data_IF_252465212107
#
_entry.id   IF_252465212107
#
_cell.length_a   1.000
_cell.length_b   1.000
_cell.length_c   1.000
_cell.angle_alpha   90.00
_cell.angle_beta   90.00
_cell.angle_gamma   90.00
#
_symmetry.space_group_name_H-M   'P 1'
#
loop_
_entity.id
_entity.type
_entity.pdbx_description
1 polymer ?
#
# COMPACT_ATOMS: atom_id res chain seq x y z
N UNK A 1 -31.56 -6.89 -15.92
CA UNK A 1 -30.65 -7.69 -15.29
C UNK A 1 -28.99 -7.11 -15.79
N UNK A 2 -28.43 -6.46 -14.79
CA UNK A 2 -27.11 -6.13 -14.19
C UNK A 2 -26.47 -6.92 -13.43
N UNK A 3 -25.37 -8.30 -13.98
CA UNK A 3 -24.56 -8.49 -13.23
C UNK A 3 -23.75 -8.28 -12.51
N UNK A 4 -24.17 -8.23 -11.17
CA UNK A 4 -23.53 -7.30 -9.90
C UNK A 4 -21.91 -8.18 -9.72
N UNK A 5 -20.77 -7.60 -10.39
CA UNK A 5 -19.62 -8.04 -10.93
C UNK A 5 -19.32 -8.33 -9.00
N UNK A 6 -18.68 -9.31 -8.45
CA UNK A 6 -18.60 -9.33 -7.14
C UNK A 6 -17.14 -8.29 -7.27
N UNK A 7 -17.35 -6.78 -7.08
CA UNK A 7 -16.08 -5.95 -7.21
C UNK A 7 -15.21 -6.43 -5.47
N UNK A 8 -14.20 -7.22 -6.09
CA UNK A 8 -13.59 -8.01 -5.02
C UNK A 8 -12.83 -6.51 -4.31
N UNK A 9 -13.56 -6.53 -2.89
CA UNK A 9 -13.07 -5.57 -2.26
C UNK A 9 -12.00 -4.77 -2.22
N UNK A 10 -11.55 -3.79 -2.69
CA UNK A 10 -10.19 -3.30 -2.74
C UNK A 10 -9.84 -2.26 -1.71
N UNK A 11 -9.36 -2.48 -0.38
CA UNK A 11 -9.10 -1.87 0.62
C UNK A 11 -7.48 -0.94 0.38
N UNK A 12 -7.14 0.47 0.29
CA UNK A 12 -6.61 1.04 0.31
C UNK A 12 -5.99 1.39 1.77
N UNK A 13 -4.41 0.88 1.89
CA UNK A 13 -4.15 1.23 3.34
C UNK A 13 -3.09 2.58 2.87
N UNK A 14 -3.39 3.80 3.62
CA UNK A 14 -2.24 5.08 3.21
C UNK A 14 -1.50 5.13 4.34
N UNK A 15 0.16 5.04 4.02
CA UNK A 15 1.17 5.30 5.32
C UNK A 15 1.58 6.27 4.78
N UNK A 16 1.44 7.72 4.99
CA UNK A 16 1.74 9.17 5.10
C UNK A 16 3.68 9.94 6.14
N UNK A 17 3.00 9.24 7.13
CA UNK A 17 4.01 10.07 8.50
C UNK A 17 4.84 9.38 9.29
N UNK A 18 4.63 8.22 9.02
CA UNK A 18 6.26 7.69 10.02
C UNK A 18 6.19 6.31 9.34
N UNK A 19 7.73 5.80 9.31
CA UNK A 19 8.56 4.78 8.86
C UNK A 19 7.66 3.36 9.46
N UNK A 20 7.47 3.49 11.25
CA UNK A 20 6.90 2.16 11.61
C UNK A 20 5.53 1.98 11.80
N UNK A 21 5.22 2.69 10.59
CA UNK A 21 3.54 2.35 10.26
C UNK A 21 3.62 2.09 9.08
N UNK A 22 4.27 1.17 8.28
CA UNK A 22 4.13 0.56 7.52
C UNK A 22 4.25 -0.97 7.96
N UNK A 23 4.67 -1.07 9.02
CA UNK A 23 4.41 -2.83 9.85
C UNK A 23 3.20 -2.87 10.23
N UNK A 24 2.44 -1.46 10.65
CA UNK A 24 1.28 -1.29 11.46
C UNK A 24 0.19 -1.98 9.56
N UNK A 25 0.63 -1.20 8.96
CA UNK A 25 -0.52 -1.61 7.57
C UNK A 25 -0.06 -2.99 7.56
N UNK A 26 0.80 -3.62 7.03
CA UNK A 26 1.13 -4.81 7.17
C UNK A 26 0.47 -5.82 8.15
N UNK A 27 0.40 -5.84 9.16
CA UNK A 27 -0.33 -6.53 10.46
C UNK A 27 -2.15 -5.98 10.12
N UNK A 28 -2.14 -5.15 10.07
CA UNK A 28 -3.37 -4.21 9.45
C UNK A 28 -4.15 -5.02 8.07
N UNK A 29 -3.11 -5.15 7.23
CA UNK A 29 -3.53 -6.12 6.07
C UNK A 29 -4.18 -7.93 6.64
N UNK A 30 -3.45 -8.11 7.07
CA UNK A 30 -2.89 -9.73 7.52
C UNK A 30 -4.57 -9.88 8.37
N UNK A 31 -4.91 -8.88 8.73
CA UNK A 31 -6.39 -8.66 10.13
C UNK A 31 -7.55 -8.54 9.19
N UNK A 32 -7.61 -8.01 8.08
CA UNK A 32 -8.15 -7.75 7.16
C UNK A 32 -8.35 -9.05 5.90
N UNK A 33 -7.56 -9.37 5.62
CA UNK A 33 -7.53 -10.69 4.42
C UNK A 33 -7.69 -11.90 4.99
N UNK A 34 -7.61 -12.15 6.40
CA UNK A 34 -7.49 -12.90 7.29
C UNK A 34 -9.23 -13.31 7.79
N UNK A 35 -9.65 -11.75 8.26
CA UNK A 35 -11.26 -12.32 8.33
C UNK A 35 -12.35 -12.01 7.36
N UNK A 36 -12.01 -11.24 5.91
CA UNK A 36 -12.80 -11.38 4.72
C UNK A 36 -11.65 -12.23 3.23
N UNK A 37 -12.00 -13.31 3.12
CA UNK A 37 -11.72 -13.88 2.19
C UNK A 37 -12.17 -13.31 1.21
N UNK A 38 -10.72 -13.04 -0.39
CA UNK A 38 -10.89 -12.52 -1.28
C UNK A 38 -11.22 -10.97 -1.28
N UNK A 39 -10.62 -10.50 -0.12
CA UNK A 39 -9.85 -8.54 0.15
C UNK A 39 -8.74 -8.69 -0.42
N UNK A 40 -8.40 -7.76 -1.14
CA UNK A 40 -6.78 -7.27 -1.51
C UNK A 40 -6.55 -6.05 -1.16
N UNK A 41 -5.42 -5.79 -0.49
CA UNK A 41 -5.40 -4.86 -0.16
C UNK A 41 -4.19 -4.77 -0.44
N UNK A 42 -3.75 -2.89 -0.90
CA UNK A 42 -2.76 -2.11 -1.16
C UNK A 42 -2.65 -1.45 -0.26
N UNK A 43 -1.18 -1.26 -0.27
CA UNK A 43 -0.59 -0.57 0.69
C UNK A 43 0.00 0.68 -0.02
N UNK A 44 -0.77 1.87 0.35
CA UNK A 44 0.48 3.55 -0.49
C UNK A 44 0.73 3.97 0.63
N UNK A 45 3.15 3.75 0.11
CA UNK A 45 3.70 4.62 1.21
C UNK A 45 3.75 6.09 0.43
N UNK A 46 3.84 6.90 1.35
CA UNK A 46 4.49 8.31 0.77
C UNK A 46 4.97 8.79 1.65
N UNK A 47 5.53 9.94 1.56
CA UNK A 47 5.65 10.95 3.12
C UNK A 47 7.18 10.61 3.52
N UNK A 48 7.13 10.99 4.84
CA UNK A 48 8.29 10.07 5.69
C UNK A 48 8.26 8.76 5.69
N UNK A 49 6.89 7.97 6.04
CA UNK A 49 6.84 6.78 6.25
C UNK A 49 7.68 5.97 5.07
N UNK A 50 8.29 6.60 3.01
CA UNK A 50 9.17 5.57 2.49
C UNK A 50 10.29 5.59 3.28
N UNK A 51 11.04 5.93 4.30
CA UNK A 51 12.15 5.30 4.92
C UNK A 51 11.61 3.91 5.72
N UNK A 52 10.56 3.42 5.76
CA UNK A 52 10.11 2.29 6.28
C UNK A 52 10.00 1.05 5.43
N UNK A 53 10.26 1.36 3.95
CA UNK A 53 10.05 0.49 2.86
C UNK A 53 11.48 0.55 1.81
N UNK A 54 12.47 1.22 2.61
CA UNK A 54 13.83 0.62 1.84
C UNK A 54 14.40 -0.80 2.84
N UNK A 55 15.35 -1.19 1.95
CA UNK A 55 16.56 -2.40 2.41
C UNK A 55 16.96 -2.18 4.05
N UNK A 56 16.69 -0.81 4.34
CA UNK A 56 17.41 -0.91 5.88
C UNK A 56 16.17 -0.79 6.85
N UNK A 57 15.27 -0.96 6.55
CA UNK A 57 14.03 -1.10 7.20
C UNK A 57 13.86 -1.94 8.07
N UNK A 58 13.10 -2.21 8.70
CA UNK A 58 11.90 -3.40 9.36
C UNK A 58 11.88 -4.21 7.99
N UNK A 59 11.99 -5.63 7.91
CA UNK A 59 11.78 -5.99 6.88
C UNK A 59 9.96 -6.90 6.66
N UNK A 60 9.72 -5.95 5.22
CA UNK A 60 8.08 -6.58 4.78
C UNK A 60 7.60 -7.84 4.69
N UNK A 61 6.91 -8.33 4.94
CA UNK A 61 6.33 -9.54 5.07
C UNK A 61 4.74 -9.53 4.18
N UNK A 62 4.50 -9.62 3.08
CA UNK A 62 3.02 -9.21 2.71
C UNK A 62 2.36 -11.22 2.52
N UNK A 63 1.13 -10.87 2.62
CA UNK A 63 0.33 -11.91 2.21
C UNK A 63 -0.07 -11.89 0.44
N UNK A 64 0.00 -12.93 0.33
CA UNK A 64 -0.88 -13.11 -1.55
C UNK A 64 -1.12 -12.27 -2.15
N UNK A 65 -2.72 -11.63 -1.22
CA UNK A 65 -3.23 -10.78 -1.85
C UNK A 65 -3.37 -8.83 -0.91
N UNK A 66 -1.77 -8.99 -0.92
CA UNK A 66 -1.41 -8.17 -0.39
C UNK A 66 -0.33 -7.08 -1.02
N UNK A 67 -0.14 -5.86 -1.18
CA UNK A 67 0.68 -5.19 -2.03
C UNK A 67 1.22 -4.24 -1.35
N UNK A 68 2.40 -3.71 -1.02
CA UNK A 68 2.96 -2.33 -0.91
C UNK A 68 3.68 -1.64 -2.00
N UNK A 69 3.41 -0.56 -2.12
CA UNK A 69 3.94 0.02 -3.37
C UNK A 69 3.96 1.66 -2.71
N UNK A 70 5.47 1.57 -3.00
CA UNK A 70 6.00 3.11 -3.00
C UNK A 70 5.47 4.84 -4.10
N UNK A 71 5.53 5.49 -3.40
CA UNK A 71 5.15 6.70 -3.98
C UNK A 71 6.74 6.91 -4.84
N UNK A 72 6.61 7.18 -6.01
CA UNK A 72 8.06 8.09 -6.87
C UNK A 72 7.67 9.24 -6.88
N UNK A 73 6.87 9.89 -6.89
CA UNK A 73 7.05 11.42 -6.63
C UNK A 73 7.84 11.52 -5.14
N UNK A 74 7.14 10.87 -4.16
CA UNK A 74 7.79 10.81 -2.54
C UNK A 74 9.11 10.26 -2.89
N UNK A 75 9.44 9.40 -3.12
CA UNK A 75 10.74 8.57 -3.36
C UNK A 75 12.50 9.57 -3.71
N UNK A 76 11.44 10.52 -5.13
CA UNK A 76 12.35 11.65 -5.79
C UNK A 76 12.93 12.86 -4.89
N UNK A 77 11.52 13.41 -3.72
CA UNK A 77 11.75 14.42 -2.94
C UNK A 77 12.66 14.18 -2.10
N UNK A 78 13.04 12.39 -1.52
CA UNK A 78 13.76 11.69 -0.32
C UNK A 78 15.16 11.38 -1.37
N UNK A 79 15.54 11.12 -2.15
CA UNK A 79 16.42 11.18 -2.82
C UNK A 79 16.79 9.36 -2.89
N UNK A 80 15.60 8.47 -2.50
CA UNK A 80 15.19 7.31 -2.42
C UNK A 80 15.04 6.70 -4.00
N UNK A 81 16.05 5.81 -4.24
CA UNK A 81 16.06 5.44 -5.64
C UNK A 81 15.16 4.31 -5.26
N UNK A 82 15.11 3.39 -6.67
CA UNK A 82 14.21 1.94 -6.91
C UNK A 82 14.92 0.91 -6.12
N UNK A 83 16.25 0.65 -6.01
CA UNK A 83 17.12 -0.10 -6.00
C UNK A 83 17.54 -0.52 -4.41
N UNK A 84 16.83 0.85 -3.78
CA UNK A 84 17.10 0.74 -2.33
C UNK A 84 15.76 -0.09 -1.62
N UNK A 85 14.77 0.18 -2.46
CA UNK A 85 13.12 -0.64 -1.90
C UNK A 85 13.73 -2.24 -1.47
N UNK A 86 12.97 -2.53 -0.63
CA UNK A 86 12.82 -3.87 -0.12
C UNK A 86 12.18 -4.61 -1.45
N UNK A 87 13.16 -6.28 -1.67
CA UNK A 87 12.07 -6.43 -3.35
C UNK A 87 10.86 -6.79 -3.33
N UNK A 88 9.80 -6.96 -2.13
CA UNK A 88 8.85 -7.12 -2.20
C UNK A 88 7.93 -6.02 -2.51
N UNK A 89 8.44 -4.79 -2.13
CA UNK A 89 7.90 -3.43 -2.54
C UNK A 89 7.60 -2.92 -4.23
N UNK A 90 6.75 -2.66 -4.28
CA UNK A 90 6.64 -2.31 -5.71
C UNK A 90 6.69 -0.93 -5.86
N UNK A 91 6.51 0.33 -7.19
CA UNK A 91 6.37 1.38 -7.11
C UNK A 91 5.36 1.98 -7.63
N UNK A 92 4.70 2.87 -7.36
CA UNK A 92 3.20 3.75 -8.24
C UNK A 92 4.06 5.40 -8.45
N UNK A 93 3.75 5.48 -9.72
CA UNK A 93 3.82 7.10 -9.90
C UNK A 93 3.79 8.11 -9.03
N UNK A 94 2.15 7.86 -8.41
CA UNK A 94 1.99 8.86 -7.59
C UNK A 94 0.73 8.22 -6.78
N UNK A 95 1.32 8.26 -5.23
CA UNK A 95 0.12 8.15 -4.61
C UNK A 95 -1.23 8.71 -4.68
N UNK A 96 -1.30 10.06 -4.72
CA UNK A 96 -2.30 10.73 -4.77
C UNK A 96 -3.50 10.51 -5.94
N UNK A 97 -2.54 10.12 -7.36
CA UNK A 97 -3.46 10.05 -8.52
C UNK A 97 -4.28 8.35 -7.72
N UNK A 98 -3.32 7.37 -7.44
CA UNK A 98 -3.35 5.75 -6.97
C UNK A 98 -4.73 5.97 -6.20
N UNK A 99 -4.67 6.94 -5.04
CA UNK A 99 -5.52 7.04 -4.19
C UNK A 99 -6.59 7.35 -4.71
N UNK A 100 -6.99 8.28 -5.43
CA UNK A 100 -8.01 8.89 -6.45
C UNK A 100 -8.58 7.69 -7.34
N UNK A 101 -8.01 7.06 -8.02
CA UNK A 101 -8.53 6.26 -8.67
C UNK A 101 -8.73 5.46 -8.34
N UNK A 102 -8.30 4.51 -7.41
CA UNK A 102 -8.70 3.55 -6.94
C UNK A 102 -9.85 3.33 -5.88
N UNK A 103 -10.38 4.75 -5.06
CA UNK A 103 -11.53 5.31 -4.64
C UNK A 103 -12.68 5.74 -5.42
N UNK A 104 -12.11 6.14 -6.53
CA UNK A 104 -13.14 6.27 -7.88
C UNK A 104 -13.92 4.75 -8.45
N UNK A 105 -12.80 4.14 -8.34
CA UNK A 105 -12.86 2.71 -8.67
C UNK A 105 -14.05 2.18 -7.62
N UNK A 106 -14.05 2.67 -6.94
CA UNK A 106 -14.92 1.20 -5.39
C UNK A 106 -13.66 0.91 -4.14
N UNK A 107 -13.05 1.35 -4.39
CA UNK A 107 -12.13 0.74 -3.06
C UNK A 107 -12.20 1.73 -1.67
N UNK A 108 -11.95 0.75 -0.60
CA UNK A 108 -12.22 1.65 0.19
C UNK A 108 -11.16 2.04 1.34
N UNK A 109 -10.95 3.57 1.77
CA UNK A 109 -10.03 3.68 1.92
C UNK A 109 -9.68 3.93 3.80
N UNK A 110 -8.51 3.54 3.89
CA UNK A 110 -8.11 3.80 5.42
C UNK A 110 -6.92 4.53 5.82
N UNK A 111 -6.79 5.86 6.40
CA UNK A 111 -5.52 6.17 6.69
C UNK A 111 -5.04 6.21 8.28
N UNK A 112 -3.41 5.28 8.25
CA UNK A 112 -2.31 4.99 9.20
C UNK A 112 -1.65 5.11 9.72
#
# INVERSE_FOLDING_TARGET
MMQDTPHGSVILLHVSDSPEDVARAVAASSSLTGSRPGLRVRIIVNGAALEGVTETAESVTTQENTTVEACQVGMRRREISPDQLQPEVQTVESALTTLVDAQLAGAVYIRI
#
